data_IF_986976051225
#
_entry.id   IF_986976051225
#
_cell.length_a   1.000
_cell.length_b   1.000
_cell.length_c   1.000
_cell.angle_alpha   90.00
_cell.angle_beta   90.00
_cell.angle_gamma   90.00
#
_symmetry.space_group_name_H-M   'P 1'
#
loop_
_entity.id
_entity.type
_entity.pdbx_description
1 polymer ?
#
# COMPACT_ATOMS: atom_id res chain seq x y z
N UNK A 1 15.30 18.96 34.41
CA UNK A 1 14.17 18.68 34.09
C UNK A 1 14.27 17.41 33.23
N UNK A 2 13.54 15.82 32.97
CA UNK A 2 14.09 14.85 32.48
C UNK A 2 13.29 15.41 31.27
N UNK A 3 13.56 15.20 29.78
CA UNK A 3 13.12 15.72 28.53
C UNK A 3 11.98 14.50 28.06
N UNK A 4 11.41 13.62 28.77
CA UNK A 4 10.71 12.05 28.27
C UNK A 4 9.58 12.99 27.67
N UNK A 5 8.80 13.86 27.99
CA UNK A 5 7.43 13.98 27.93
C UNK A 5 6.61 14.53 26.51
N UNK A 6 8.05 14.67 26.00
CA UNK A 6 7.59 15.62 24.72
C UNK A 6 7.68 15.10 23.12
N UNK A 7 6.21 14.67 23.21
CA UNK A 7 5.70 13.98 21.57
C UNK A 7 4.67 14.96 21.61
N UNK A 8 5.06 15.39 20.08
CA UNK A 8 4.22 16.20 18.91
C UNK A 8 3.78 15.13 18.15
N UNK A 9 2.42 14.68 18.70
CA UNK A 9 1.65 14.08 17.39
C UNK A 9 1.25 14.80 16.63
N UNK A 10 0.98 14.96 15.30
CA UNK A 10 -0.19 14.70 14.07
C UNK A 10 -0.58 13.83 13.31
N UNK A 11 -2.20 14.03 13.81
CA UNK A 11 -2.89 13.43 13.35
C UNK A 11 -3.97 14.03 12.03
N UNK A 12 -4.06 13.17 10.86
CA UNK A 12 -4.40 13.44 9.98
C UNK A 12 -5.93 13.09 9.76
N UNK A 13 -6.75 13.46 10.02
CA UNK A 13 -8.27 13.45 10.37
C UNK A 13 -9.01 13.65 9.21
N UNK A 14 -8.40 13.49 7.86
CA UNK A 14 -9.46 14.01 6.31
C UNK A 14 -8.37 13.10 5.23
N UNK A 15 -8.43 12.71 4.26
CA UNK A 15 -7.72 12.67 3.05
C UNK A 15 -7.65 13.89 2.42
N UNK A 16 -6.81 14.97 2.43
CA UNK A 16 -5.81 15.87 1.89
C UNK A 16 -4.61 16.16 1.72
N UNK A 17 -4.26 16.77 1.11
CA UNK A 17 -2.63 17.48 1.12
C UNK A 17 -2.84 18.55 2.64
N UNK A 18 -1.82 18.48 3.55
CA UNK A 18 -1.73 18.94 4.09
C UNK A 18 0.20 19.36 4.26
N UNK A 19 0.08 21.08 4.78
CA UNK A 19 1.53 21.54 5.02
C UNK A 19 1.62 21.75 6.69
N UNK A 20 2.98 21.04 6.66
CA UNK A 20 3.37 20.76 8.00
C UNK A 20 4.44 21.60 8.36
N UNK A 21 4.40 22.15 9.11
CA UNK A 21 5.76 23.70 9.47
C UNK A 21 4.91 24.71 9.08
N UNK A 22 6.22 25.53 8.55
CA UNK A 22 7.29 25.66 9.30
C UNK A 22 7.37 25.92 10.93
N UNK A 23 8.16 24.74 11.60
CA UNK A 23 7.96 25.33 12.98
C UNK A 23 9.40 26.38 13.32
N UNK A 24 9.41 27.30 14.16
CA UNK A 24 10.44 27.73 15.16
C UNK A 24 11.12 27.33 16.55
N UNK A 25 11.91 27.00 16.43
CA UNK A 25 12.43 26.76 17.46
C UNK A 25 13.67 27.70 18.29
N UNK A 26 13.61 28.29 19.45
CA UNK A 26 15.31 28.73 20.05
C UNK A 26 16.13 27.49 20.21
N UNK A 27 17.55 27.74 19.70
CA UNK A 27 18.38 27.15 20.52
C UNK A 27 19.93 28.16 21.08
N UNK A 28 20.22 28.28 22.17
CA UNK A 28 21.37 29.04 22.14
C UNK A 28 21.21 30.53 21.78
N UNK A 29 19.24 30.82 22.32
CA UNK A 29 19.41 32.50 22.02
C UNK A 29 19.27 32.92 20.67
N UNK A 30 19.17 32.20 19.68
CA UNK A 30 18.95 31.80 18.50
C UNK A 30 17.85 31.46 17.50
N UNK A 31 16.81 32.11 17.35
CA UNK A 31 15.92 31.39 16.32
C UNK A 31 15.92 30.71 15.38
N UNK A 32 15.35 29.54 15.00
CA UNK A 32 15.74 29.00 13.91
C UNK A 32 14.50 28.31 13.68
N UNK A 33 13.85 28.84 11.75
CA UNK A 33 12.99 27.94 11.54
C UNK A 33 13.06 27.01 10.42
N UNK A 34 12.14 26.19 10.17
CA UNK A 34 12.37 24.54 9.66
C UNK A 34 11.64 25.32 8.63
N UNK A 35 11.82 24.56 7.08
CA UNK A 35 11.37 24.53 5.89
C UNK A 35 9.57 23.38 6.69
N UNK A 36 8.73 24.00 5.55
CA UNK A 36 7.63 23.10 5.52
C UNK A 36 7.66 22.14 4.72
N UNK A 37 6.88 20.89 4.88
CA UNK A 37 6.94 19.65 4.44
C UNK A 37 5.26 19.93 3.84
N UNK A 38 5.23 19.30 2.64
CA UNK A 38 3.55 19.02 1.96
C UNK A 38 3.58 17.58 2.45
N UNK A 39 2.86 16.94 2.78
CA UNK A 39 2.34 15.56 2.77
C UNK A 39 0.59 15.47 2.57
N UNK A 40 0.72 14.26 1.56
CA UNK A 40 -0.65 13.91 0.79
C UNK A 40 -0.99 13.02 0.98
N UNK A 41 -2.50 12.80 2.48
CA UNK A 41 -3.16 11.58 2.94
C UNK A 41 -4.07 11.44 1.91
N UNK A 42 -3.69 10.00 1.56
CA UNK A 42 -4.72 9.23 0.36
C UNK A 42 -6.06 8.49 1.33
N UNK A 43 -7.45 9.02 1.36
CA UNK A 43 -8.19 7.87 1.50
C UNK A 43 -7.70 6.62 1.85
N UNK A 44 -8.79 5.83 3.37
CA UNK A 44 -8.19 4.51 4.17
C UNK A 44 -9.05 3.72 2.28
N UNK A 45 -8.47 2.46 2.29
CA UNK A 45 -9.20 1.79 1.46
C UNK A 45 -10.42 1.15 2.30
N UNK A 46 -11.12 0.40 2.13
CA UNK A 46 -12.13 -0.63 2.64
C UNK A 46 -11.78 -1.66 2.61
N UNK A 47 -12.06 -2.09 4.09
CA UNK A 47 -11.49 -3.95 4.63
C UNK A 47 -12.94 -4.68 3.71
N UNK A 48 -12.32 -4.98 2.76
CA UNK A 48 -13.54 -5.87 1.90
C UNK A 48 -12.29 -6.34 0.55
N UNK A 49 -12.95 -7.31 -0.52
CA UNK A 49 -12.05 -7.86 -1.45
C UNK A 49 -11.80 -7.46 -2.35
N UNK A 50 -10.47 -7.28 -2.69
CA UNK A 50 -10.46 -5.91 -4.11
C UNK A 50 -8.85 -6.04 -3.61
N UNK A 51 -8.47 -5.50 -5.30
CA UNK A 51 -7.39 -4.93 -5.70
C UNK A 51 -7.31 -3.31 -5.39
N UNK A 52 -6.35 -2.14 -5.69
CA UNK A 52 -6.35 -1.15 -6.06
C UNK A 52 -4.95 -0.32 -6.49
N UNK A 53 -4.80 -0.11 -7.54
CA UNK A 53 -3.80 0.32 -7.87
C UNK A 53 -3.96 2.34 -7.73
N UNK A 54 -2.65 3.00 -7.30
CA UNK A 54 -2.84 4.14 -6.82
C UNK A 54 -1.02 4.56 -7.78
N UNK A 55 -1.43 6.09 -7.97
CA UNK A 55 0.22 6.29 -8.55
C UNK A 55 0.48 8.02 -7.69
N UNK A 56 1.59 7.94 -6.94
CA UNK A 56 2.21 8.99 -6.37
C UNK A 56 3.08 9.48 -6.54
N UNK A 57 3.56 10.80 -6.42
CA UNK A 57 4.86 11.05 -6.34
C UNK A 57 5.70 11.42 -4.92
N UNK A 58 7.10 11.40 -4.84
CA UNK A 58 7.59 11.87 -3.72
C UNK A 58 9.28 12.07 -3.92
N UNK A 59 9.25 13.30 -3.48
CA UNK A 59 10.67 13.54 -4.11
C UNK A 59 10.95 13.70 -5.32
N UNK A 60 10.39 14.16 -6.17
CA UNK A 60 9.99 14.22 -7.68
C UNK A 60 10.32 12.92 -8.48
N UNK A 61 10.41 11.57 -7.94
CA UNK A 61 10.04 10.69 -8.15
C UNK A 61 8.93 10.10 -8.19
N UNK A 62 8.42 9.41 -9.10
CA UNK A 62 6.50 8.43 -9.28
C UNK A 62 6.70 6.99 -8.73
N UNK A 63 5.58 6.65 -8.10
CA UNK A 63 5.49 5.25 -7.91
C UNK A 63 4.31 5.52 -7.82
N UNK A 64 3.78 3.34 -8.63
CA UNK A 64 2.99 2.84 -8.06
C UNK A 64 2.82 1.85 -6.81
N UNK A 65 1.52 2.06 -6.28
CA UNK A 65 0.80 1.16 -5.11
C UNK A 65 0.06 0.63 -5.73
N UNK A 66 0.38 -0.74 -5.68
CA UNK A 66 -1.10 -1.75 -5.93
C UNK A 66 -1.09 -2.98 -4.21
N UNK A 67 -2.50 -1.55 -3.63
CA UNK A 67 -2.72 -3.19 -2.70
C UNK A 67 -3.67 -3.99 -2.98
N UNK A 68 -3.60 -5.44 -2.39
CA UNK A 68 -4.80 -5.59 -2.33
C UNK A 68 -5.10 -6.80 -0.98
N UNK A 69 -6.74 -6.98 -0.90
CA UNK A 69 -7.40 -7.67 0.11
C UNK A 69 -7.90 -9.24 -0.78
N UNK A 70 -7.43 -10.24 -0.28
CA UNK A 70 -7.76 -11.32 -0.38
C UNK A 70 -8.51 -12.09 0.83
N UNK A 71 -10.02 -12.17 1.22
CA UNK A 71 -10.68 -13.13 1.98
C UNK A 71 -10.38 -14.15 2.76
N UNK A 72 -9.60 -14.37 3.76
CA UNK A 72 -9.30 -15.64 4.31
C UNK A 72 -10.18 -16.74 4.35
N UNK A 73 -10.24 -17.87 4.36
CA UNK A 73 -10.99 -19.29 4.84
C UNK A 73 -10.53 -20.14 6.02
N UNK A 74 -11.47 -20.61 6.51
CA UNK A 74 -11.34 -21.57 7.56
C UNK A 74 -10.70 -22.75 6.82
N UNK A 75 -9.54 -23.79 7.67
CA UNK A 75 -8.78 -24.73 7.53
C UNK A 75 -9.02 -25.67 8.71
N UNK A 76 -8.49 -27.12 7.94
CA UNK A 76 -8.61 -28.15 9.45
C UNK A 76 -7.76 -28.82 8.84
N UNK A 77 -6.63 -29.20 10.01
CA UNK A 77 -5.47 -29.88 9.60
C UNK A 77 -5.57 -30.99 10.42
N UNK A 78 -5.49 -32.50 9.99
CA UNK A 78 -5.54 -33.76 10.95
C UNK A 78 -4.13 -34.06 11.32
N UNK A 79 -3.65 -33.87 12.48
CA UNK A 79 -2.13 -34.84 13.14
C UNK A 79 -2.02 -36.09 13.36
N UNK A 80 -0.86 -36.61 12.98
CA UNK A 80 -0.65 -38.03 12.95
C UNK A 80 -1.17 -39.01 13.92
N UNK A 81 -1.30 -38.51 15.25
CA UNK A 81 -1.52 -38.99 16.73
C UNK A 81 -3.28 -39.06 16.73
N UNK A 82 -4.34 -38.47 15.51
CA UNK A 82 -6.04 -38.63 15.92
C UNK A 82 -6.12 -37.43 16.36
N UNK A 83 -5.50 -36.14 16.75
CA UNK A 83 -5.57 -34.83 16.88
C UNK A 83 -6.16 -34.19 15.76
N UNK A 84 -6.83 -33.04 15.96
CA UNK A 84 -7.40 -32.16 14.57
C UNK A 84 -6.69 -30.22 15.58
N UNK A 85 -6.21 -29.55 14.11
CA UNK A 85 -5.49 -28.07 14.53
C UNK A 85 -6.93 -27.43 13.47
N UNK A 86 -7.45 -26.25 14.13
CA UNK A 86 -8.49 -25.67 12.89
C UNK A 86 -8.17 -24.04 13.10
N UNK A 87 -7.97 -23.17 12.03
CA UNK A 87 -7.87 -22.25 12.05
C UNK A 87 -9.06 -21.73 11.21
N UNK A 88 -9.71 -20.65 12.13
CA UNK A 88 -11.07 -20.43 11.36
C UNK A 88 -10.86 -18.81 10.69
N UNK A 89 -11.34 -18.48 9.44
CA UNK A 89 -11.05 -17.51 8.75
C UNK A 89 -9.75 -16.64 8.67
N UNK A 90 -8.73 -17.41 9.00
CA UNK A 90 -6.96 -17.17 9.32
C UNK A 90 -6.30 -17.15 7.68
N UNK A 91 -6.26 -18.05 7.06
CA UNK A 91 -5.78 -18.32 5.71
C UNK A 91 -6.39 -18.04 4.67
N UNK A 92 -5.29 -17.70 3.96
CA UNK A 92 -5.62 -17.39 2.39
C UNK A 92 -6.18 -18.76 1.74
N UNK A 93 -6.88 -18.46 0.98
CA UNK A 93 -7.55 -19.88 0.02
C UNK A 93 -6.84 -20.50 -0.92
N UNK A 94 -6.66 -21.64 -0.93
CA UNK A 94 -5.42 -22.07 -1.71
C UNK A 94 -5.59 -22.04 -3.33
N UNK A 95 -4.31 -21.91 -4.11
CA UNK A 95 -4.45 -21.30 -5.34
C UNK A 95 -4.79 -19.71 -5.34
N UNK A 96 -4.67 -19.23 -4.85
CA UNK A 96 -4.72 -17.97 -4.92
C UNK A 96 -3.74 -17.33 -4.36
N UNK A 97 -3.39 -16.38 -5.56
CA UNK A 97 -1.61 -15.38 -5.21
C UNK A 97 -1.98 -13.57 -5.80
N UNK A 98 -1.51 -13.08 -4.43
CA UNK A 98 -1.74 -11.82 -4.89
C UNK A 98 -1.20 -11.38 -6.30
N UNK A 99 -1.93 -10.40 -6.58
CA UNK A 99 -1.40 -9.41 -8.28
C UNK A 99 -0.38 -9.03 -8.52
N UNK A 100 0.38 -8.49 -8.95
CA UNK A 100 1.70 -8.48 -9.31
C UNK A 100 1.60 -7.48 -10.96
N UNK A 101 2.35 -6.38 -10.82
CA UNK A 101 2.82 -5.82 -12.26
C UNK A 101 3.82 -6.56 -12.70
N UNK A 102 3.87 -6.57 -14.13
CA UNK A 102 5.31 -6.10 -15.20
C UNK A 102 6.58 -5.64 -14.90
N UNK A 103 7.45 -5.91 -14.46
CA UNK A 103 8.81 -4.94 -14.37
C UNK A 103 8.62 -4.59 -15.49
N UNK A 104 8.77 -4.64 -17.14
CA UNK A 104 8.58 -4.15 -18.13
C UNK A 104 7.50 -3.89 -19.09
N UNK A 105 6.41 -3.18 -18.27
CA UNK A 105 5.71 -2.28 -19.22
C UNK A 105 5.08 -2.33 -20.26
N UNK A 106 6.37 -1.39 -20.99
CA UNK A 106 6.25 -1.51 -22.51
C UNK A 106 7.64 -0.60 -22.88
N UNK A 107 8.16 -0.49 -24.07
CA UNK A 107 9.21 -0.09 -24.01
C UNK A 107 9.53 2.05 -24.04
N UNK A 108 10.37 1.54 -22.89
CA UNK A 108 10.75 3.24 -22.43
C UNK A 108 9.95 3.55 -21.27
N UNK A 109 9.47 2.66 -20.57
CA UNK A 109 8.87 2.46 -19.10
C UNK A 109 9.42 1.11 -17.90
N UNK A 110 9.80 1.36 -17.26
CA UNK A 110 10.28 -0.11 -16.27
C UNK A 110 9.45 0.31 -14.75
N UNK A 111 9.26 -0.32 -14.07
CA UNK A 111 9.22 -0.32 -12.97
C UNK A 111 10.01 -1.51 -12.28
N UNK A 112 10.43 -0.94 -10.88
CA UNK A 112 11.24 -2.05 -9.80
C UNK A 112 10.47 -1.86 -8.63
N UNK A 113 10.84 -2.96 -7.67
CA UNK A 113 10.27 -3.26 -6.81
C UNK A 113 10.92 -2.57 -6.00
N UNK A 114 10.42 -1.44 -5.16
CA UNK A 114 10.95 -0.08 -4.13
C UNK A 114 10.37 -1.22 -2.50
N UNK A 115 9.46 -1.20 -2.57
CA UNK A 115 8.97 -2.35 -1.04
C UNK A 115 7.96 -2.89 -1.34
N UNK A 116 7.49 -4.34 -0.57
CA UNK A 116 6.50 -4.95 -0.49
C UNK A 116 6.64 -5.43 0.85
N UNK A 117 4.95 -5.53 1.35
CA UNK A 117 4.71 -6.13 2.46
C UNK A 117 3.35 -6.88 2.39
N UNK A 118 3.37 -8.16 3.09
CA UNK A 118 2.08 -8.95 3.26
C UNK A 118 2.19 -9.00 4.80
N UNK A 119 0.31 -9.16 5.00
CA UNK A 119 0.08 -8.90 6.36
C UNK A 119 -1.39 -9.37 6.35
N UNK A 120 -1.90 -9.97 7.99
CA UNK A 120 -3.56 -10.53 8.11
C UNK A 120 -3.84 -9.26 8.27
N UNK A 121 -5.29 -9.11 8.07
CA UNK A 121 -5.90 -7.99 8.69
C UNK A 121 -7.27 -8.54 9.05
N UNK A 122 -7.97 -7.84 10.05
CA UNK A 122 -9.60 -7.79 10.32
C UNK A 122 -10.03 -6.55 10.64
N UNK A 123 -11.48 -6.41 9.94
CA UNK A 123 -12.25 -5.67 10.21
C UNK A 123 -12.13 -5.04 11.77
N UNK A 124 -12.28 -3.52 11.51
CA UNK A 124 -12.20 -2.79 12.75
C UNK A 124 -13.45 -3.66 14.14
N UNK A 125 -14.21 -3.97 13.73
CA UNK A 125 -15.82 -4.29 14.30
C UNK A 125 -15.98 -5.99 14.35
N UNK A 126 -15.00 -6.42 13.72
CA UNK A 126 -14.79 -8.37 13.37
C UNK A 126 -15.55 -8.58 14.66
N UNK A 127 -16.43 -9.64 14.75
CA UNK A 127 -16.58 -10.26 15.96
C UNK A 127 -15.50 -11.68 15.80
N UNK A 128 -15.67 -12.30 17.11
CA UNK A 128 -15.16 -13.72 17.23
C UNK A 128 -15.51 -14.71 16.29
N UNK A 129 -14.26 -15.33 15.35
CA UNK A 129 -14.36 -15.89 14.31
C UNK A 129 -14.68 -15.61 12.97
N UNK A 130 -14.74 -13.95 12.98
CA UNK A 130 -15.04 -13.38 11.48
C UNK A 130 -14.01 -13.86 10.69
N UNK A 131 -14.04 -13.96 9.34
CA UNK A 131 -13.03 -14.34 8.46
C UNK A 131 -11.85 -13.10 8.32
N UNK A 132 -11.05 -12.91 8.31
CA UNK A 132 -10.21 -11.98 7.73
C UNK A 132 -9.88 -11.84 6.50
N UNK A 133 -8.57 -10.97 6.23
CA UNK A 133 -8.13 -10.99 4.89
C UNK A 133 -6.93 -10.76 5.06
N UNK A 134 -6.68 -11.61 3.87
CA UNK A 134 -5.01 -11.56 3.21
C UNK A 134 -4.45 -10.08 2.65
N UNK A 135 -3.57 -9.16 3.08
CA UNK A 135 -3.43 -7.80 2.54
C UNK A 135 -1.85 -8.15 1.78
N UNK A 136 -1.67 -7.60 0.65
CA UNK A 136 -0.53 -7.13 0.54
C UNK A 136 -0.29 -5.66 0.17
N UNK A 137 0.74 -4.93 0.36
CA UNK A 137 0.84 -3.67 -0.31
C UNK A 137 2.36 -3.68 -1.24
N UNK A 138 2.36 -3.48 -2.80
CA UNK A 138 3.40 -3.67 -3.40
C UNK A 138 3.81 -2.04 -3.90
N UNK A 139 4.56 -1.68 -3.63
CA UNK A 139 5.33 0.18 -4.23
C UNK A 139 6.27 -0.54 -5.19
N UNK A 140 6.04 0.09 -6.60
CA UNK A 140 7.09 0.14 -7.64
C UNK A 140 7.02 1.56 -7.96
N UNK A 141 8.84 1.52 -7.85
CA UNK A 141 9.04 2.81 -8.61
C UNK A 141 9.30 3.03 -10.46
N UNK A 142 8.57 4.08 -10.83
CA UNK A 142 8.75 4.00 -11.93
C UNK A 142 10.02 4.98 -12.83
N UNK A 143 10.27 4.11 -13.71
CA UNK A 143 11.42 4.63 -14.23
C UNK A 143 11.26 5.03 -16.25
N UNK A 144 11.36 5.89 -16.03
CA UNK A 144 11.38 6.66 -18.03
C UNK A 144 12.50 6.74 -18.43
N UNK A 145 12.49 5.87 -19.69
CA UNK A 145 13.87 6.38 -20.30
C UNK A 145 14.13 7.62 -20.82
N UNK A 146 14.97 7.94 -21.01
CA UNK A 146 15.66 9.44 -21.30
C UNK A 146 14.57 9.95 -22.57
N UNK A 147 14.69 9.68 -23.83
CA UNK A 147 13.89 9.51 -24.92
C UNK A 147 12.50 9.06 -24.86
N UNK A 148 11.79 8.74 -24.01
CA UNK A 148 10.08 8.81 -23.76
C UNK A 148 9.45 10.27 -23.36
N UNK A 149 8.53 10.37 -24.42
CA UNK A 149 7.68 11.07 -24.86
C UNK A 149 6.10 10.93 -24.78
N UNK A 150 5.61 9.82 -24.28
CA UNK A 150 4.51 9.47 -24.57
C UNK A 150 3.47 8.97 -23.65
N UNK A 151 2.19 8.99 -23.27
CA UNK A 151 1.30 8.59 -22.37
C UNK A 151 1.14 6.64 -22.09
N UNK A 152 0.90 6.42 -21.39
CA UNK A 152 0.67 5.24 -21.31
C UNK A 152 -0.59 4.43 -20.37
N UNK A 153 -1.26 3.79 -20.73
CA UNK A 153 -2.54 3.25 -20.06
C UNK A 153 -2.06 1.96 -19.57
N UNK A 154 -2.00 1.92 -18.03
CA UNK A 154 -1.94 0.31 -17.73
C UNK A 154 -3.50 -0.22 -17.57
N UNK A 155 -3.13 -1.14 -18.15
CA UNK A 155 -4.24 -2.12 -18.87
C UNK A 155 -3.67 -3.35 -17.96
N UNK A 156 -4.79 -5.06 -18.07
CA UNK A 156 -5.09 -5.96 -17.65
C UNK A 156 -3.77 -7.06 -18.28
N UNK A 157 -3.14 -6.48 -19.61
CA UNK A 157 -1.92 -7.45 -19.43
C UNK A 157 -0.79 -7.44 -18.88
N UNK A 158 -0.66 -5.98 -17.79
CA UNK A 158 0.19 -6.04 -17.40
C UNK A 158 0.67 -6.13 -16.11
N UNK A 159 -0.43 -7.56 -15.62
CA UNK A 159 -0.26 -7.92 -14.26
C UNK A 159 -0.21 -9.32 -14.66
N UNK A 160 0.20 -9.98 -13.19
CA UNK A 160 0.64 -11.23 -12.83
C UNK A 160 -0.74 -11.33 -12.47
N UNK A 161 -1.12 -12.51 -12.29
CA UNK A 161 -2.39 -12.91 -11.44
C UNK A 161 -3.22 -12.41 -11.09
N UNK A 162 -4.09 -11.62 -12.06
CA UNK A 162 -5.08 -10.76 -12.13
C UNK A 162 -6.14 -10.92 -11.59
N UNK A 163 -6.97 -10.84 -10.67
CA UNK A 163 -8.35 -11.59 -10.38
C UNK A 163 -8.81 -11.44 -11.46
N UNK A 164 -10.21 -12.44 -11.71
CA UNK A 164 -11.25 -12.53 -13.19
C UNK A 164 -12.26 -11.47 -12.66
N UNK A 165 -12.73 -10.87 -11.96
CA UNK A 165 -13.57 -9.79 -12.23
C UNK A 165 -12.59 -8.40 -11.25
N UNK A 166 -12.47 -7.83 -11.73
CA UNK A 166 -11.82 -6.40 -11.26
C UNK A 166 -11.74 -5.43 -12.28
N UNK A 167 -11.84 -4.23 -11.39
CA UNK A 167 -11.46 -3.09 -12.56
C UNK A 167 -10.35 -1.95 -12.19
N UNK A 168 -9.32 -2.25 -12.62
CA UNK A 168 -8.29 -1.29 -12.37
C UNK A 168 -8.05 0.00 -12.64
N UNK A 169 -9.18 0.56 -13.17
CA UNK A 169 -9.55 2.13 -13.32
C UNK A 169 -8.64 2.49 -14.62
N UNK A 170 -8.37 4.07 -14.76
CA UNK A 170 -7.78 4.61 -15.74
C UNK A 170 -6.88 5.01 -14.93
N UNK A 171 -5.78 4.25 -15.02
CA UNK A 171 -4.29 5.07 -14.45
C UNK A 171 -3.09 5.31 -15.88
N UNK A 172 -2.74 6.61 -15.98
CA UNK A 172 -1.88 6.92 -17.08
C UNK A 172 -0.72 7.60 -16.10
N UNK A 173 0.32 6.89 -17.29
CA UNK A 173 1.32 7.22 -16.64
C UNK A 173 2.61 7.92 -17.86
N UNK A 174 2.88 9.47 -17.42
CA UNK A 174 3.47 10.41 -18.50
C UNK A 174 4.78 10.90 -17.67
N UNK A 175 5.81 11.30 -18.47
CA UNK A 175 7.02 11.66 -18.33
C UNK A 175 7.05 13.16 -18.52
#
# INVERSE_FOLDING_TARGET
>A
MSSEDFQRVIIFEKAKTYNIGPFDFEFNGKTYTTNTMEVNVLPKLPIENGLWLRQTEFEGQHYLILEQLISNTSNKTENENGGYSETIGGVMPEGKEFAELNEDLTQGIQLSNYSSATNSVTPDDAKSYSVGFSYTIKKYKITFDEDYKGEYLISESDFINLPTKFDIGNIKLNK
#
